data_IF_966689935922
#
_entry.id   IF_966689935922
#
_cell.length_a   1.000
_cell.length_b   1.000
_cell.length_c   1.000
_cell.angle_alpha   90.00
_cell.angle_beta   90.00
_cell.angle_gamma   90.00
#
_symmetry.space_group_name_H-M   'P 1'
#
loop_
_entity.id
_entity.type
_entity.pdbx_description
1 polymer ?
#
# COMPACT_ATOMS: atom_id res chain seq x y z
N UNK A 1 -9.87 -14.79 22.31
CA UNK A 1 -9.19 -15.25 21.05
C UNK A 1 -8.09 -14.09 21.23
N UNK A 2 -6.80 -14.15 20.87
CA UNK A 2 -5.71 -12.94 20.22
C UNK A 2 -6.65 -13.18 18.71
N UNK A 3 -6.49 -11.51 18.68
CA UNK A 3 -6.69 -10.97 17.17
C UNK A 3 -5.47 -11.00 16.82
N UNK A 4 -5.51 -11.73 15.08
CA UNK A 4 -4.54 -11.77 14.57
C UNK A 4 -4.66 -11.04 13.90
N UNK A 5 -3.40 -9.63 13.68
CA UNK A 5 -3.96 -8.56 13.50
C UNK A 5 -3.10 -8.80 11.61
N UNK A 6 -4.06 -7.46 11.09
CA UNK A 6 -4.06 -7.99 9.50
C UNK A 6 -3.65 -6.26 8.89
N UNK A 7 -2.25 -6.40 8.61
CA UNK A 7 -0.80 -5.65 8.05
C UNK A 7 -1.12 -5.30 6.51
N UNK A 8 -1.21 -4.06 5.71
CA UNK A 8 -1.24 -4.23 4.64
C UNK A 8 0.64 -3.13 4.39
N UNK A 9 1.26 -3.79 3.72
CA UNK A 9 2.23 -3.58 3.02
C UNK A 9 2.43 -2.71 1.53
N UNK A 10 3.19 -2.30 1.59
CA UNK A 10 3.75 -1.51 0.27
C UNK A 10 4.88 -0.43 0.20
N UNK A 11 5.52 -0.20 -1.02
CA UNK A 11 6.92 0.67 -1.29
C UNK A 11 6.07 1.49 -1.66
N UNK A 12 6.93 2.89 -1.30
CA UNK A 12 6.64 4.38 -2.11
C UNK A 12 7.27 4.46 -3.70
N UNK A 13 7.54 3.19 -4.05
CA UNK A 13 8.07 3.17 -5.66
C UNK A 13 7.94 1.96 -6.44
N UNK A 14 7.47 2.06 -7.11
CA UNK A 14 7.22 1.23 -8.61
C UNK A 14 8.42 0.55 -9.45
N UNK A 15 9.62 1.66 -9.41
CA UNK A 15 11.04 1.20 -10.02
C UNK A 15 11.64 0.23 -9.47
N UNK A 16 11.72 -0.67 -10.43
CA UNK A 16 12.43 -2.21 -10.15
C UNK A 16 14.17 -2.13 -10.23
N UNK A 17 14.09 -2.72 -9.19
CA UNK A 17 15.35 -2.65 -7.99
C UNK A 17 15.12 -1.75 -7.24
N UNK A 18 14.24 -0.54 -7.09
CA UNK A 18 14.02 0.03 -5.46
C UNK A 18 14.75 -0.54 -4.43
N UNK A 19 15.29 0.35 -3.20
CA UNK A 19 15.37 -0.68 -1.96
C UNK A 19 14.10 -0.87 -1.11
N UNK A 20 13.21 0.34 -1.26
CA UNK A 20 12.04 0.37 -0.36
C UNK A 20 11.46 -0.86 -1.03
N UNK A 21 11.22 -1.47 -2.25
CA UNK A 21 10.44 -2.46 -2.96
C UNK A 21 11.16 -3.34 -1.82
N UNK A 22 12.40 -3.87 -1.79
CA UNK A 22 12.94 -4.76 -1.63
C UNK A 22 13.27 -5.11 0.66
N UNK A 23 12.70 -3.90 1.28
CA UNK A 23 12.24 -3.42 2.37
C UNK A 23 10.89 -3.78 3.02
N UNK A 24 10.33 -3.52 1.94
CA UNK A 24 8.63 -3.66 1.77
C UNK A 24 8.48 -5.91 1.98
N UNK A 25 9.44 -6.38 0.97
CA UNK A 25 9.39 -7.69 0.67
C UNK A 25 9.92 -8.49 2.28
N UNK A 26 10.93 -7.38 2.89
CA UNK A 26 11.90 -8.46 4.50
C UNK A 26 10.66 -8.17 5.36
N UNK A 27 9.55 -7.31 5.20
CA UNK A 27 9.06 -6.60 6.23
C UNK A 27 7.72 -7.34 6.46
N UNK A 28 7.18 -7.85 5.14
CA UNK A 28 6.25 -8.81 4.68
C UNK A 28 6.65 -9.84 5.63
N UNK A 29 7.81 -10.53 5.02
CA UNK A 29 8.20 -11.40 5.26
C UNK A 29 8.17 -11.69 7.00
N UNK A 30 8.87 -10.53 8.08
CA UNK A 30 9.49 -10.68 9.69
C UNK A 30 7.74 -10.84 10.06
N UNK A 31 6.38 -9.81 9.76
CA UNK A 31 5.22 -9.63 10.25
C UNK A 31 4.57 -11.02 10.13
N UNK A 32 4.45 -11.46 8.94
CA UNK A 32 4.44 -13.26 8.81
C UNK A 32 5.23 -14.02 10.05
N UNK A 33 6.24 -14.17 9.91
CA UNK A 33 6.87 -14.83 10.78
C UNK A 33 6.27 -14.28 12.60
N UNK A 34 5.70 -13.31 13.14
CA UNK A 34 5.38 -12.79 13.96
C UNK A 34 3.54 -13.21 14.08
N UNK A 35 3.36 -14.06 12.97
CA UNK A 35 2.20 -14.04 13.58
C UNK A 35 0.95 -12.80 12.86
N UNK A 36 1.25 -12.05 12.27
CA UNK A 36 0.20 -11.21 11.44
C UNK A 36 -0.09 -11.57 10.08
N UNK A 37 -1.24 -11.49 9.56
CA UNK A 37 -1.76 -11.69 8.26
C UNK A 37 -1.33 -10.55 7.00
N UNK A 38 -0.80 -10.77 6.42
CA UNK A 38 -0.10 -9.68 5.77
C UNK A 38 -0.62 -9.97 4.29
N UNK A 39 -0.70 -8.17 3.70
CA UNK A 39 -1.36 -8.28 2.53
C UNK A 39 -0.23 -7.65 1.87
N UNK A 40 0.61 -8.06 0.77
CA UNK A 40 1.20 -7.42 -0.24
C UNK A 40 1.06 -6.82 -1.56
N UNK A 41 0.81 -5.16 -1.71
CA UNK A 41 0.41 -4.78 -2.91
C UNK A 41 1.84 -4.32 -3.58
N UNK A 42 1.49 -3.76 -4.82
CA UNK A 42 2.60 -2.86 -6.10
C UNK A 42 1.40 -1.94 -5.73
N UNK A 43 1.85 -0.32 -6.16
CA UNK A 43 1.34 0.68 -6.56
C UNK A 43 1.25 0.29 -8.09
N UNK A 44 2.01 -0.29 -8.55
CA UNK A 44 1.89 -0.32 -10.15
C UNK A 44 0.81 -0.90 -10.42
N UNK A 45 -0.18 -1.96 -9.74
CA UNK A 45 -1.62 -2.33 -9.98
C UNK A 45 -2.42 -1.85 -9.95
N UNK A 46 -2.70 -0.40 -9.31
CA UNK A 46 -3.56 0.39 -8.58
C UNK A 46 -2.63 2.26 -9.23
N UNK A 47 -2.86 2.43 -11.32
CA UNK A 47 -2.36 3.96 -11.67
C UNK A 47 -3.22 4.71 -10.84
N UNK A 48 -2.74 5.92 -10.69
CA UNK A 48 -3.76 6.71 -10.28
C UNK A 48 -3.58 8.00 -10.81
N UNK A 49 -4.24 8.68 -11.25
CA UNK A 49 -4.14 10.34 -12.05
C UNK A 49 -2.95 11.61 -10.88
N UNK A 50 -2.98 12.70 -11.72
CA UNK A 50 -2.20 13.29 -10.50
C UNK A 50 -3.73 13.73 -9.79
N UNK A 51 -3.65 14.66 -8.97
CA UNK A 51 -4.58 14.26 -7.97
C UNK A 51 -5.17 16.06 -9.00
N UNK A 52 -6.40 16.35 -8.68
CA UNK A 52 -7.20 17.21 -9.61
C UNK A 52 -8.20 17.74 -9.52
N UNK A 53 -8.59 18.53 -8.37
CA UNK A 53 -9.94 18.29 -8.06
C UNK A 53 -11.18 18.89 -8.51
N UNK A 54 -10.67 19.44 -9.72
CA UNK A 54 -12.11 19.55 -11.03
C UNK A 54 -12.44 18.59 -11.75
N UNK A 55 -10.87 18.00 -11.77
CA UNK A 55 -11.64 16.21 -12.46
C UNK A 55 -12.16 15.32 -11.50
N UNK A 56 -12.25 15.50 -10.12
CA UNK A 56 -12.53 14.80 -9.14
C UNK A 56 -13.54 15.41 -8.81
N UNK A 57 -14.29 16.16 -9.22
CA UNK A 57 -15.42 16.90 -8.98
C UNK A 57 -16.90 16.61 -10.36
N UNK A 58 -16.17 16.50 -11.46
CA UNK A 58 -16.28 16.09 -12.11
C UNK A 58 -16.71 14.61 -12.44
N UNK A 59 -15.77 13.63 -12.14
CA UNK A 59 -15.74 12.13 -12.55
C UNK A 59 -15.48 11.22 -11.72
N UNK A 60 -15.66 12.05 -9.59
CA UNK A 60 -15.53 11.21 -8.56
C UNK A 60 -14.49 10.69 -8.48
N UNK A 61 -14.20 10.23 -7.64
CA UNK A 61 -12.87 9.70 -6.55
C UNK A 61 -12.56 8.38 -7.62
N UNK A 62 -11.26 8.45 -8.25
CA UNK A 62 -10.63 7.29 -9.19
C UNK A 62 -11.03 6.06 -8.58
N UNK A 63 -11.49 5.18 -9.57
CA UNK A 63 -11.70 3.38 -8.97
C UNK A 63 -10.58 3.21 -8.23
N UNK A 64 -9.14 2.77 -8.55
CA UNK A 64 -7.85 2.48 -7.60
C UNK A 64 -7.71 3.33 -6.91
N UNK A 65 -8.25 4.53 -6.18
CA UNK A 65 -7.99 5.40 -5.30
C UNK A 65 -8.84 4.46 -4.23
N UNK A 66 -10.01 4.19 -4.59
CA UNK A 66 -10.97 3.68 -3.72
C UNK A 66 -10.96 2.44 -3.19
N UNK A 67 -9.97 1.62 -4.32
CA UNK A 67 -9.53 -0.10 -4.41
C UNK A 67 -8.75 0.41 -2.84
N UNK A 68 -7.60 1.06 -3.06
CA UNK A 68 -6.47 1.12 -2.46
C UNK A 68 -7.22 1.49 -0.93
N UNK A 69 -8.60 2.67 -0.91
CA UNK A 69 -8.55 2.94 0.37
C UNK A 69 -9.77 2.11 1.14
N UNK A 70 -10.08 1.16 0.64
CA UNK A 70 -11.11 -0.04 0.77
C UNK A 70 -9.76 -1.42 1.53
N UNK A 71 -8.28 -1.62 1.10
CA UNK A 71 -7.43 -1.99 1.26
C UNK A 71 -6.83 -1.75 3.07
N UNK A 72 -6.73 0.08 2.85
CA UNK A 72 -6.60 0.42 3.80
C UNK A 72 -7.22 0.39 5.11
N UNK A 73 -8.63 0.63 5.12
CA UNK A 73 -10.06 0.13 5.50
C UNK A 73 -10.21 -1.17 6.73
N UNK A 74 -9.57 -2.33 6.04
CA UNK A 74 -9.64 -3.15 5.58
C UNK A 74 -8.75 -3.89 6.81
N UNK A 75 -7.32 -3.26 7.01
CA UNK A 75 -6.84 -3.63 7.77
C UNK A 75 -6.15 -2.58 9.21
N UNK A 76 -5.86 -3.46 10.02
CA UNK A 76 -5.55 -2.92 11.34
C UNK A 76 -4.38 -2.13 11.32
N UNK A 77 -3.56 -2.45 10.23
CA UNK A 77 -1.97 -1.56 10.52
C UNK A 77 -1.11 -1.25 8.61
N UNK A 78 -0.97 -0.64 9.08
CA UNK A 78 -0.20 0.01 7.27
C UNK A 78 1.28 -0.10 7.68
N UNK A 79 2.27 -0.58 7.20
CA UNK A 79 3.56 -0.28 6.73
C UNK A 79 4.23 0.08 5.47
N UNK A 80 4.14 1.32 5.33
CA UNK A 80 5.03 1.98 3.81
C UNK A 80 6.36 1.82 3.87
N UNK A 81 7.02 1.20 2.60
CA UNK A 81 8.73 1.41 2.65
C UNK A 81 8.76 2.64 1.65
N UNK A 82 9.12 3.80 2.11
CA UNK A 82 9.18 4.39 0.81
C UNK A 82 10.80 4.69 0.57
N UNK A 83 11.29 5.09 -0.45
CA UNK A 83 12.37 6.05 -0.83
C UNK A 83 12.35 7.35 -0.44
N UNK A 84 13.49 8.23 -0.29
CA UNK A 84 13.08 9.35 -0.19
C UNK A 84 13.51 9.92 -1.45
N UNK A 85 12.82 10.77 -1.50
CA UNK A 85 12.96 11.72 -3.31
C UNK A 85 12.10 13.25 -2.79
N UNK A 86 13.25 14.06 -2.91
CA UNK A 86 13.25 15.34 -2.72
C UNK A 86 12.10 15.91 -1.47
#
# INVERSE_FOLDING_TARGET
MPMIPKILVFAGSIRWGAFSGRTADVAQKELAMQGAEVTRISLGDYPLPIMDEDLEKEKGIPENAMRIGRLIANHDGLLIATPEYN
#
